data_IF_511600025172
#
_entry.id   IF_511600025172
#
_cell.length_a   1.000
_cell.length_b   1.000
_cell.length_c   1.000
_cell.angle_alpha   90.00
_cell.angle_beta   90.00
_cell.angle_gamma   90.00
#
_symmetry.space_group_name_H-M   'P 1'
#
loop_
_entity.id
_entity.type
_entity.pdbx_description
1 polymer ?
#
# COMPACT_ATOMS: atom_id res chain seq x y z
N UNK A 1 -4.97 20.05 5.07
CA UNK A 1 -5.19 19.64 4.85
C UNK A 1 -6.39 19.03 5.01
N UNK A 2 -7.76 18.35 4.63
CA UNK A 2 -8.70 17.42 5.07
C UNK A 2 -8.14 16.26 5.45
N UNK A 3 -8.23 15.87 6.87
CA UNK A 3 -7.51 14.24 7.25
C UNK A 3 -8.76 13.15 7.04
N UNK A 4 -8.41 13.22 5.70
CA UNK A 4 -9.34 11.71 4.75
C UNK A 4 -8.41 11.07 3.70
N UNK A 5 -8.01 9.86 4.22
CA UNK A 5 -7.35 8.98 3.38
C UNK A 5 -8.01 8.31 2.24
N UNK A 6 -7.53 8.18 0.96
CA UNK A 6 -8.57 8.13 -0.27
C UNK A 6 -7.80 6.80 -0.99
N UNK A 7 -8.59 5.70 -1.38
CA UNK A 7 -7.93 4.84 -1.90
C UNK A 7 -8.70 4.63 -3.66
N UNK A 8 -7.45 4.55 -4.52
CA UNK A 8 -8.19 4.41 -5.72
C UNK A 8 -7.18 3.36 -6.63
N UNK A 9 -8.18 2.51 -7.90
CA UNK A 9 -7.46 1.99 -8.85
C UNK A 9 -6.55 2.84 -9.53
N UNK A 10 -5.13 3.00 -9.62
CA UNK A 10 -3.97 3.17 -10.18
C UNK A 10 -3.64 3.10 -11.67
N UNK A 11 -4.25 1.79 -12.09
CA UNK A 11 -3.53 0.78 -13.34
C UNK A 11 -5.25 1.48 -14.12
N UNK A 12 -5.05 0.97 -15.43
CA UNK A 12 -6.19 1.07 -16.37
C UNK A 12 -7.29 -0.30 -16.06
N UNK A 13 -8.57 -0.25 -16.31
CA UNK A 13 -9.27 -0.95 -16.45
C UNK A 13 -8.95 -2.17 -17.37
N UNK A 14 -8.80 -3.57 -17.40
CA UNK A 14 -9.04 -5.08 -18.21
C UNK A 14 -7.59 -5.99 -17.59
N UNK A 15 -7.45 -6.84 -18.57
CA UNK A 15 -6.66 -7.94 -18.12
C UNK A 15 -5.23 -7.22 -18.45
N UNK A 16 -4.06 -7.42 -17.65
CA UNK A 16 -3.04 -7.42 -16.97
C UNK A 16 -2.19 -7.79 -16.53
N UNK A 17 -1.02 -7.71 -16.46
CA UNK A 17 0.42 -8.42 -15.56
C UNK A 17 0.23 -8.30 -13.67
N UNK A 18 -0.45 -7.01 -13.50
CA UNK A 18 -0.40 -6.17 -12.19
C UNK A 18 -1.47 -5.11 -12.38
N UNK A 19 -1.70 -4.86 -11.15
CA UNK A 19 -2.98 -3.95 -10.91
C UNK A 19 -2.20 -3.55 -9.81
N UNK A 20 -2.52 -2.00 -9.71
CA UNK A 20 -2.23 -1.16 -8.62
C UNK A 20 -3.02 -0.37 -7.57
N UNK A 21 -3.36 -0.47 -6.41
CA UNK A 21 -4.28 0.32 -5.57
C UNK A 21 -3.45 0.94 -5.02
N UNK A 22 -3.32 3.00 -4.73
CA UNK A 22 -3.14 3.66 -4.50
C UNK A 22 -3.77 4.36 -3.00
N UNK A 23 -3.25 3.94 -1.73
CA UNK A 23 -3.81 4.97 -0.81
C UNK A 23 -2.86 6.27 -0.46
N UNK A 24 -3.66 7.42 0.04
CA UNK A 24 -2.94 8.09 0.06
C UNK A 24 -3.75 9.10 1.55
N UNK A 25 -2.85 9.70 2.39
CA UNK A 25 -3.58 10.20 2.92
C UNK A 25 -2.74 10.13 5.01
N UNK A 26 -3.23 10.87 6.10
CA UNK A 26 -3.05 10.41 7.30
C UNK A 26 -2.73 8.83 7.70
N UNK A 27 -3.99 8.23 7.52
CA UNK A 27 -3.90 6.78 7.51
C UNK A 27 -3.66 5.66 6.05
N UNK A 28 -2.72 6.47 5.29
CA UNK A 28 -2.40 5.38 4.33
C UNK A 28 -1.40 3.92 5.07
N UNK A 29 -0.50 4.90 5.86
CA UNK A 29 0.37 3.73 6.50
C UNK A 29 -0.25 2.27 7.33
N UNK A 30 -1.27 3.18 8.04
CA UNK A 30 -1.85 2.33 8.41
C UNK A 30 -3.13 1.20 8.26
N UNK A 31 -3.38 1.75 7.03
CA UNK A 31 -4.12 0.98 6.23
C UNK A 31 -3.52 -0.41 5.19
N UNK A 32 -2.11 0.24 4.88
CA UNK A 32 -0.82 -1.14 4.22
C UNK A 32 -0.78 -1.62 5.53
N UNK A 33 -0.41 -1.46 6.92
CA UNK A 33 -0.35 -2.94 7.82
C UNK A 33 -1.41 -3.23 8.04
N UNK A 34 -2.54 -3.20 7.51
CA UNK A 34 -3.75 -3.91 8.07
C UNK A 34 -4.09 -5.02 6.96
N UNK A 35 -3.98 -4.43 5.76
CA UNK A 35 -4.06 -5.58 4.60
C UNK A 35 -2.83 -6.07 3.85
N UNK A 36 -1.80 -5.94 4.04
CA UNK A 36 -0.33 -6.45 3.89
C UNK A 36 0.61 -6.97 4.67
N UNK A 37 0.92 -8.29 4.34
CA UNK A 37 1.87 -8.98 5.15
C UNK A 37 3.06 -9.50 4.42
N UNK A 38 4.05 -8.63 4.90
CA UNK A 38 5.24 -8.94 4.25
C UNK A 38 5.61 -10.57 4.57
N UNK A 39 6.33 -11.29 3.56
CA UNK A 39 6.84 -12.51 4.03
C UNK A 39 8.12 -12.84 4.78
N UNK A 40 8.75 -11.61 4.89
CA UNK A 40 9.54 -11.25 6.32
C UNK A 40 8.93 -11.69 7.56
N UNK A 41 7.52 -11.35 8.08
CA UNK A 41 7.08 -11.20 9.06
C UNK A 41 7.16 -10.17 9.86
N UNK A 42 7.89 -9.20 9.23
CA UNK A 42 7.81 -7.87 9.87
C UNK A 42 6.16 -6.78 9.58
N UNK A 43 5.79 -5.69 9.75
CA UNK A 43 5.06 -5.05 9.23
C UNK A 43 5.69 -4.11 8.20
N UNK A 44 4.79 -3.67 7.63
CA UNK A 44 5.27 -3.04 6.21
C UNK A 44 5.72 -1.74 6.46
N UNK A 45 4.97 -1.52 7.40
CA UNK A 45 5.56 0.57 8.26
C UNK A 45 7.48 -0.16 9.42
N UNK A 46 7.63 -0.91 9.03
CA UNK A 46 8.93 -1.14 9.79
C UNK A 46 9.90 -1.52 8.77
N UNK A 47 9.76 -1.31 7.21
CA UNK A 47 10.61 -0.91 6.18
C UNK A 47 11.17 0.26 6.11
N UNK A 48 11.91 0.88 5.88
CA UNK A 48 12.30 2.42 4.98
C UNK A 48 11.60 2.55 3.90
N UNK A 49 10.78 3.93 4.21
CA UNK A 49 10.24 4.25 2.73
C UNK A 49 10.67 4.19 1.39
N UNK A 50 10.40 4.11 0.20
CA UNK A 50 10.67 3.83 -0.72
C UNK A 50 11.42 2.58 -1.29
N UNK A 51 11.02 1.41 -0.43
CA UNK A 51 11.47 0.06 -0.50
C UNK A 51 10.69 -0.28 -0.67
N UNK A 52 10.24 -1.80 -1.67
CA UNK A 52 9.80 -1.97 -2.65
C UNK A 52 9.40 -3.55 -1.60
N UNK A 53 8.57 -4.44 -1.19
CA UNK A 53 8.36 -5.05 0.09
C UNK A 53 7.73 -6.24 -1.16
N UNK A 54 7.89 -7.90 -0.58
CA UNK A 54 7.07 -8.59 -0.96
C UNK A 54 6.48 -9.54 -0.01
N UNK A 55 5.16 -9.68 -0.22
CA UNK A 55 4.09 -10.05 0.94
C UNK A 55 2.74 -10.83 0.08
N UNK A 56 2.17 -10.72 1.21
CA UNK A 56 0.47 -11.50 0.74
C UNK A 56 -0.19 -10.24 1.39
N UNK A 57 -1.50 -10.02 0.13
CA UNK A 57 -2.48 -9.30 0.72
C UNK A 57 -3.81 -10.55 1.48
N UNK A 58 -4.23 -9.85 2.53
CA UNK A 58 -5.20 -10.80 3.05
C UNK A 58 -6.69 -9.80 3.66
N UNK A 59 -7.39 -10.22 4.14
CA UNK A 59 -8.70 -9.18 4.65
C UNK A 59 -9.09 -10.22 5.63
N UNK A 60 -10.28 -10.16 5.76
CA UNK A 60 -11.26 -11.02 7.21
C UNK A 60 -11.28 -12.36 6.67
N UNK A 61 -11.61 -12.69 5.70
CA UNK A 61 -11.83 -13.95 4.34
C UNK A 61 -10.43 -14.85 4.49
N UNK A 62 -9.17 -14.24 4.48
CA UNK A 62 -8.21 -14.71 5.03
C UNK A 62 -7.01 -13.94 3.46
N UNK A 63 -6.04 -14.91 2.66
CA UNK A 63 -4.95 -14.02 2.18
C UNK A 63 -6.00 -14.22 0.51
N UNK A 64 -6.36 -13.58 -0.11
CA UNK A 64 -6.44 -13.31 -1.55
C UNK A 64 -5.50 -12.87 -2.55
N UNK A 65 -4.36 -12.16 -2.57
CA UNK A 65 -3.69 -12.29 -3.50
C UNK A 65 -1.84 -12.21 -3.26
N UNK A 66 -1.17 -12.31 -3.96
CA UNK A 66 0.51 -12.23 -3.81
C UNK A 66 0.87 -11.25 -4.41
N UNK A 67 1.94 -10.26 -3.82
CA UNK A 67 2.17 -8.89 -4.59
C UNK A 67 3.65 -8.46 -3.79
N UNK A 68 3.24 -7.09 -4.34
CA UNK A 68 4.25 -6.15 -3.67
C UNK A 68 3.50 -4.94 -3.31
N UNK A 69 4.39 -4.32 -1.78
CA UNK A 69 4.05 -2.72 -1.29
C UNK A 69 5.36 -1.73 -1.23
N UNK A 70 4.70 -1.19 -1.88
CA UNK A 70 5.69 0.31 -1.18
C UNK A 70 5.01 1.37 -0.46
N UNK A 71 5.70 2.19 0.52
CA UNK A 71 5.65 3.22 1.51
C UNK A 71 6.01 4.18 1.14
N UNK A 72 5.72 5.04 0.54
CA UNK A 72 6.04 6.72 0.36
C UNK A 72 5.86 7.79 1.57
N UNK A 73 6.60 8.35 2.31
CA UNK A 73 6.92 9.04 3.40
C UNK A 73 5.94 10.46 2.85
N UNK A 74 5.51 11.11 3.41
CA UNK A 74 5.59 12.35 3.50
C UNK A 74 6.85 13.52 3.79
N UNK A 75 7.25 14.37 2.79
CA UNK A 75 6.93 15.22 1.77
C UNK A 75 6.96 14.29 0.30
N UNK A 76 7.66 13.27 0.40
CA UNK A 76 8.28 12.59 -1.02
C UNK A 76 7.54 11.42 -1.42
N UNK A 77 6.75 11.72 -1.58
CA UNK A 77 5.50 11.23 -2.82
C UNK A 77 4.54 12.18 -3.61
N UNK A 78 4.00 11.28 -4.63
CA UNK A 78 3.19 11.74 -5.56
C UNK A 78 2.23 13.12 -5.47
N UNK A 79 1.61 13.02 -3.94
CA UNK A 79 0.55 13.77 -3.64
C UNK A 79 1.24 14.51 -2.52
N UNK A 80 2.50 14.40 -1.83
CA UNK A 80 3.05 15.11 -1.17
C UNK A 80 2.96 14.95 0.29
N UNK A 81 1.62 13.59 0.78
CA UNK A 81 0.93 12.81 1.93
C UNK A 81 1.50 11.68 1.80
N UNK A 82 1.91 10.93 2.80
CA UNK A 82 1.96 9.90 3.49
C UNK A 82 1.14 9.22 2.06
N UNK A 83 1.30 8.01 1.54
CA UNK A 83 0.92 7.40 0.58
C UNK A 83 1.48 5.53 0.38
N UNK A 84 0.63 4.72 0.35
CA UNK A 84 0.58 2.82 0.23
C UNK A 84 0.85 2.98 -1.54
N UNK A 85 0.99 2.53 -1.89
CA UNK A 85 0.93 1.47 -3.18
C UNK A 85 0.98 -0.12 -2.96
N UNK A 86 -0.18 -0.68 -3.53
CA UNK A 86 -0.44 -1.74 -3.12
C UNK A 86 -0.64 -2.93 -4.26
#
# INVERSE_FOLDING_TARGET
MNGITVAAVSTPRGKGGVALVRVSGENAFEIADRVFAPSSGKRITEYKPNTVVHGVFSGPDGAFDDGMAVLYASPRSFTGEDTAEL
#
